data_IF_227359049794
#
_entry.id   IF_227359049794
#
_cell.length_a   1.000
_cell.length_b   1.000
_cell.length_c   1.000
_cell.angle_alpha   90.00
_cell.angle_beta   90.00
_cell.angle_gamma   90.00
#
_symmetry.space_group_name_H-M   'P 1'
#
loop_
_entity.id
_entity.type
_entity.pdbx_description
1 polymer ?
#
# COMPACT_ATOMS: atom_id res chain seq x y z
N UNK A 1 -36.47 13.76 41.83
CA UNK A 1 -37.82 13.70 42.38
C UNK A 1 -38.55 13.29 40.60
N UNK A 2 -38.66 12.40 40.41
CA UNK A 2 -38.96 11.62 38.78
C UNK A 2 -40.23 12.81 38.19
N UNK A 3 -40.45 12.92 36.72
CA UNK A 3 -41.07 13.49 36.20
C UNK A 3 -41.37 12.10 34.71
N UNK A 4 -42.55 11.73 34.70
CA UNK A 4 -42.85 10.47 33.82
C UNK A 4 -43.06 10.46 32.69
N UNK A 5 -42.84 9.50 32.45
CA UNK A 5 -43.02 8.53 31.18
C UNK A 5 -44.81 8.35 31.22
N UNK A 6 -45.48 8.76 30.57
CA UNK A 6 -46.52 8.11 30.34
C UNK A 6 -47.60 8.78 29.17
N UNK A 7 -47.35 7.65 28.00
CA UNK A 7 -48.42 7.39 26.84
C UNK A 7 -48.19 6.59 25.87
N UNK A 8 -48.47 5.47 26.34
CA UNK A 8 -49.24 4.87 25.10
C UNK A 8 -50.09 3.95 26.00
N UNK A 9 -51.67 3.83 25.89
CA UNK A 9 -52.62 3.11 26.95
C UNK A 9 -52.91 2.24 25.89
N UNK A 10 -52.95 0.89 26.49
CA UNK A 10 -53.27 -0.06 25.71
C UNK A 10 -54.70 -0.83 26.48
N UNK A 11 -55.69 -0.75 25.83
CA UNK A 11 -56.89 -1.37 25.97
C UNK A 11 -56.81 -3.02 26.87
N UNK A 12 -57.08 -3.37 27.84
CA UNK A 12 -57.23 -4.77 28.28
C UNK A 12 -58.59 -5.08 27.83
N UNK A 13 -59.07 -6.38 27.14
CA UNK A 13 -59.84 -7.07 26.11
C UNK A 13 -59.85 -8.16 26.46
N UNK A 14 -60.17 -8.93 27.60
CA UNK A 14 -60.14 -10.21 28.32
C UNK A 14 -60.67 -11.28 26.89
N UNK A 15 -59.81 -11.99 26.95
CA UNK A 15 -60.40 -13.17 26.35
C UNK A 15 -59.72 -14.33 26.80
N UNK A 16 -60.17 -15.51 27.25
CA UNK A 16 -59.74 -16.55 28.16
C UNK A 16 -59.42 -17.62 27.07
N UNK A 17 -58.28 -17.66 26.90
CA UNK A 17 -57.73 -18.45 25.93
C UNK A 17 -56.55 -19.08 26.24
N UNK A 18 -55.89 -20.16 26.88
CA UNK A 18 -54.58 -20.72 27.17
C UNK A 18 -53.77 -20.15 26.22
N UNK A 19 -52.70 -19.57 27.13
CA UNK A 19 -51.29 -18.52 26.71
C UNK A 19 -50.14 -19.75 27.18
N UNK A 20 -49.68 -20.09 26.30
CA UNK A 20 -48.24 -21.18 26.41
C UNK A 20 -46.99 -19.69 26.28
N UNK A 21 -46.80 -19.56 27.30
CA UNK A 21 -45.61 -18.52 27.59
C UNK A 21 -44.42 -19.02 27.11
N UNK A 22 -44.17 -18.68 25.90
CA UNK A 22 -42.75 -18.65 25.27
C UNK A 22 -41.96 -17.69 25.16
N UNK A 23 -40.85 -17.65 26.64
CA UNK A 23 -40.42 -16.63 27.00
C UNK A 23 -39.57 -16.10 25.62
N UNK A 24 -39.62 -14.87 25.44
CA UNK A 24 -38.85 -14.19 24.43
C UNK A 24 -37.55 -14.34 24.35
N UNK A 25 -37.01 -15.11 23.32
CA UNK A 25 -35.42 -15.10 23.45
C UNK A 25 -34.60 -14.07 24.02
N UNK A 26 -33.52 -14.24 24.51
CA UNK A 26 -32.86 -13.43 25.13
C UNK A 26 -32.02 -12.81 24.02
N UNK A 27 -32.18 -11.68 23.33
CA UNK A 27 -31.45 -10.96 22.69
C UNK A 27 -30.24 -10.53 23.25
N UNK A 28 -29.02 -10.20 22.60
CA UNK A 28 -27.97 -10.00 22.90
C UNK A 28 -28.22 -7.86 23.20
N UNK A 29 -27.70 -7.42 23.78
CA UNK A 29 -27.46 -5.74 23.98
C UNK A 29 -26.34 -5.30 23.22
N UNK A 30 -25.33 -5.89 23.03
CA UNK A 30 -24.09 -5.18 22.41
C UNK A 30 -23.75 -6.11 21.09
N UNK A 31 -23.03 -5.26 19.95
CA UNK A 31 -22.13 -5.90 19.09
C UNK A 31 -20.86 -5.26 19.33
N UNK A 32 -19.97 -6.34 19.06
CA UNK A 32 -18.95 -5.82 19.14
C UNK A 32 -18.04 -6.04 17.39
N UNK A 33 -17.75 -4.79 17.05
CA UNK A 33 -17.36 -4.23 15.75
C UNK A 33 -16.11 -5.16 15.82
N UNK A 34 -15.52 -5.19 14.37
CA UNK A 34 -14.12 -5.94 14.18
C UNK A 34 -12.81 -4.93 15.00
N UNK A 35 -13.61 -3.89 14.51
CA UNK A 35 -12.58 -2.57 15.55
C UNK A 35 -12.58 -2.50 16.60
N UNK A 36 -12.94 -3.82 17.07
CA UNK A 36 -13.03 -3.76 18.71
C UNK A 36 -14.59 -2.53 19.98
N UNK A 37 -14.65 -2.03 18.84
CA UNK A 37 -15.89 -1.13 18.81
C UNK A 37 -17.52 -1.41 19.51
N UNK A 38 -17.52 -1.23 20.81
CA UNK A 38 -19.61 -1.95 21.38
C UNK A 38 -20.17 -0.74 20.57
N UNK A 39 -21.60 -1.39 20.14
CA UNK A 39 -22.72 -0.90 19.50
C UNK A 39 -23.73 -2.06 19.89
N UNK A 40 -24.91 -0.71 20.69
CA UNK A 40 -26.04 -1.32 20.42
C UNK A 40 -26.92 -2.24 19.64
N UNK A 41 -27.13 -3.09 20.20
CA UNK A 41 -27.43 -4.26 19.40
C UNK A 41 -29.18 -3.64 18.35
N UNK A 42 -29.55 -3.91 16.98
CA UNK A 42 -30.46 -3.84 16.35
C UNK A 42 -30.65 -4.42 15.49
N UNK A 43 -31.84 -5.56 15.63
CA UNK A 43 -32.14 -6.63 14.23
C UNK A 43 -32.57 -5.56 13.00
N UNK A 44 -32.99 -4.55 13.22
CA UNK A 44 -33.29 -4.09 12.10
C UNK A 44 -32.25 -3.47 10.81
N UNK A 45 -30.75 -3.30 11.50
CA UNK A 45 -29.61 -3.56 10.65
C UNK A 45 -30.05 -4.93 9.89
N UNK A 46 -29.93 -5.84 10.66
CA UNK A 46 -29.72 -7.45 10.09
C UNK A 46 -31.31 -7.68 9.00
N UNK A 47 -31.87 -7.23 9.06
CA UNK A 47 -32.67 -7.23 8.23
C UNK A 47 -32.76 -6.25 7.17
N UNK A 48 -31.92 -4.39 7.18
CA UNK A 48 -31.85 -4.22 6.01
C UNK A 48 -31.02 -4.76 5.03
N UNK A 49 -30.23 -5.27 5.93
CA UNK A 49 -28.58 -5.72 5.31
C UNK A 49 -29.11 -6.82 4.64
N UNK A 50 -29.88 -7.84 4.81
CA UNK A 50 -30.93 -8.62 4.15
C UNK A 50 -31.05 -8.45 2.81
N UNK A 51 -32.48 -7.57 3.04
CA UNK A 51 -33.25 -7.08 2.17
C UNK A 51 -32.79 -6.26 1.06
N UNK A 52 -31.42 -5.17 1.36
CA UNK A 52 -30.67 -5.09 0.48
C UNK A 52 -29.88 -5.75 -0.73
N UNK A 53 -28.88 -6.71 0.26
CA UNK A 53 -28.72 -7.95 -0.68
C UNK A 53 -29.56 -8.77 -1.64
N UNK A 54 -30.90 -8.79 -1.42
CA UNK A 54 -32.02 -9.12 -1.97
C UNK A 54 -32.51 -8.82 -3.00
N UNK A 55 -32.46 -7.19 -2.94
CA UNK A 55 -32.81 -6.02 -4.00
C UNK A 55 -31.38 -6.26 -5.01
N UNK A 56 -30.43 -6.63 -4.70
CA UNK A 56 -29.22 -6.57 -5.60
C UNK A 56 -29.81 -7.55 -6.27
N UNK A 57 -30.19 -8.76 -6.26
CA UNK A 57 -30.13 -10.09 -7.06
C UNK A 57 -32.07 -10.01 -7.57
N UNK A 58 -32.60 -8.93 -7.64
CA UNK A 58 -33.57 -8.73 -8.40
C UNK A 58 -35.21 -9.19 -7.73
N UNK A 59 -34.54 -9.23 -5.82
CA UNK A 59 -36.18 -9.31 -4.78
C UNK A 59 -36.71 -7.87 -4.58
N UNK A 60 -38.00 -8.07 -3.82
CA UNK A 60 -38.48 -6.82 -3.54
C UNK A 60 -39.01 -7.75 -1.80
N UNK A 61 -39.66 -8.49 -1.51
CA UNK A 61 -40.08 -9.18 -0.61
C UNK A 61 -39.49 -8.37 0.83
N UNK A 62 -39.93 -7.70 1.49
CA UNK A 62 -39.06 -7.10 2.74
C UNK A 62 -39.94 -8.16 4.07
N UNK A 63 -40.51 -8.89 3.82
CA UNK A 63 -41.29 -9.53 4.85
C UNK A 63 -40.62 -10.97 5.00
N UNK A 64 -39.97 -11.33 3.54
CA UNK A 64 -39.05 -12.43 3.35
C UNK A 64 -37.63 -12.46 4.06
N UNK A 65 -37.50 -11.06 4.43
CA UNK A 65 -36.29 -10.43 5.09
C UNK A 65 -36.25 -10.60 6.44
N UNK A 66 -37.71 -9.82 6.83
CA UNK A 66 -38.04 -9.99 8.09
C UNK A 66 -38.13 -11.35 8.65
N UNK A 67 -38.75 -12.12 8.07
CA UNK A 67 -38.45 -13.87 8.10
C UNK A 67 -37.35 -14.15 8.39
N UNK A 68 -36.71 -13.77 7.78
CA UNK A 68 -35.27 -14.70 7.79
C UNK A 68 -33.98 -13.82 8.90
N UNK A 69 -34.47 -12.65 8.79
CA UNK A 69 -34.17 -12.15 10.45
C UNK A 69 -34.65 -13.13 11.54
N UNK A 70 -35.96 -13.24 11.83
CA UNK A 70 -35.99 -13.65 13.00
C UNK A 70 -35.47 -15.26 13.03
N UNK A 71 -35.48 -15.83 12.27
CA UNK A 71 -34.56 -17.11 12.37
C UNK A 71 -32.90 -16.85 12.59
N UNK A 72 -32.47 -15.86 11.79
CA UNK A 72 -31.34 -15.58 12.68
C UNK A 72 -31.02 -15.22 14.15
N UNK A 73 -31.76 -14.33 14.78
CA UNK A 73 -31.93 -13.95 15.85
C UNK A 73 -32.46 -15.35 17.04
N UNK A 74 -32.88 -16.47 16.30
CA UNK A 74 -33.34 -17.26 16.90
C UNK A 74 -31.76 -18.33 17.14
N UNK A 75 -31.40 -18.18 16.09
CA UNK A 75 -29.69 -19.16 15.75
C UNK A 75 -28.25 -18.60 16.70
N UNK A 76 -28.72 -16.92 17.29
CA UNK A 76 -27.92 -16.65 18.01
C UNK A 76 -27.20 -16.72 19.32
N UNK A 77 -25.87 -16.70 19.44
CA UNK A 77 -25.51 -17.44 20.73
C UNK A 77 -26.51 -16.51 21.83
N UNK A 78 -26.30 -17.24 22.82
CA UNK A 78 -27.24 -16.73 24.40
C UNK A 78 -26.00 -15.87 25.22
N UNK A 79 -25.34 -14.56 24.38
CA UNK A 79 -24.78 -13.54 25.04
C UNK A 79 -25.31 -12.42 25.09
N UNK A 80 -24.81 -11.54 26.28
CA UNK A 80 -24.95 -10.33 26.01
C UNK A 80 -24.12 -9.15 24.96
N UNK A 81 -23.12 -9.66 24.94
CA UNK A 81 -22.27 -9.04 23.52
C UNK A 81 -21.96 -10.16 22.61
N UNK A 82 -22.41 -10.20 20.98
CA UNK A 82 -22.06 -10.96 20.03
C UNK A 82 -21.25 -10.17 19.16
N UNK A 83 -20.33 -10.92 18.53
CA UNK A 83 -19.25 -10.41 17.39
C UNK A 83 -19.63 -10.07 16.09
N UNK A 84 -19.35 -9.28 15.50
CA UNK A 84 -20.39 -8.15 14.25
C UNK A 84 -19.72 -9.76 12.93
N UNK A 85 -19.18 -10.33 12.98
CA UNK A 85 -18.68 -11.79 11.95
C UNK A 85 -19.84 -12.62 12.18
N UNK A 86 -19.52 -13.13 13.92
CA UNK A 86 -20.82 -14.37 14.02
C UNK A 86 -22.50 -14.11 13.56
N UNK A 87 -22.88 -13.07 13.94
CA UNK A 87 -23.90 -12.27 13.16
C UNK A 87 -24.16 -12.45 11.86
N UNK A 88 -22.59 -12.20 11.06
CA UNK A 88 -23.24 -11.95 9.18
C UNK A 88 -22.96 -14.02 8.96
N UNK A 89 -22.20 -14.65 10.26
CA UNK A 89 -21.86 -16.05 9.45
C UNK A 89 -23.36 -16.74 9.57
N UNK A 90 -23.93 -16.44 10.49
CA UNK A 90 -25.05 -16.56 10.73
C UNK A 90 -26.36 -16.41 9.65
N UNK A 91 -26.31 -15.09 9.10
CA UNK A 91 -27.32 -14.65 8.05
C UNK A 91 -26.67 -15.62 7.08
N UNK A 92 -25.90 -15.68 6.41
CA UNK A 92 -25.31 -16.35 5.39
C UNK A 92 -25.70 -18.05 5.35
N UNK A 93 -25.05 -18.56 6.59
CA UNK A 93 -26.01 -20.10 6.57
C UNK A 93 -27.54 -20.22 6.56
N UNK A 94 -28.44 -19.38 7.01
CA UNK A 94 -29.85 -19.18 6.82
C UNK A 94 -30.26 -18.82 5.47
N UNK A 95 -29.29 -17.79 5.12
CA UNK A 95 -29.82 -17.64 3.43
C UNK A 95 -29.79 -19.01 2.73
N UNK A 96 -28.47 -19.39 3.01
CA UNK A 96 -28.28 -20.74 2.19
C UNK A 96 -29.14 -22.16 2.72
N UNK A 97 -29.62 -22.05 3.79
CA UNK A 97 -30.27 -23.10 4.18
C UNK A 97 -31.65 -23.15 3.47
N UNK A 98 -31.90 -21.92 3.54
CA UNK A 98 -33.75 -21.24 3.08
C UNK A 98 -33.72 -21.32 1.04
N UNK A 99 -32.67 -21.80 0.76
CA UNK A 99 -32.67 -21.64 -0.93
C UNK A 99 -32.39 -20.29 -1.47
N UNK A 100 -32.06 -19.39 -0.82
CA UNK A 100 -31.42 -17.81 -0.82
C UNK A 100 -29.79 -17.69 -1.06
N UNK A 101 -29.50 -18.61 -2.20
CA UNK A 101 -27.83 -18.80 -2.15
C UNK A 101 -27.64 -17.38 -3.13
N UNK A 102 -28.32 -16.67 -4.05
CA UNK A 102 -27.94 -15.67 -4.77
C UNK A 102 -28.28 -14.35 -4.20
N UNK A 103 -29.09 -14.14 -2.56
CA UNK A 103 -29.16 -13.48 -2.04
C UNK A 103 -27.63 -13.68 -0.89
N UNK A 104 -27.57 -14.64 -0.74
CA UNK A 104 -26.40 -14.72 0.49
C UNK A 104 -25.02 -14.52 -0.20
N UNK A 105 -24.70 -15.35 -1.77
CA UNK A 105 -23.42 -14.54 -2.18
C UNK A 105 -22.95 -12.86 -2.35
N UNK A 106 -24.63 -12.20 -2.65
CA UNK A 106 -24.65 -10.29 -2.48
C UNK A 106 -24.70 -9.81 -1.32
N UNK A 107 -25.48 -10.95 -0.29
CA UNK A 107 -24.78 -10.36 1.21
C UNK A 107 -23.29 -9.87 2.09
N UNK A 108 -22.58 -11.74 1.21
CA UNK A 108 -21.21 -11.37 1.51
C UNK A 108 -20.70 -10.39 0.56
N UNK A 109 -20.72 -10.58 -0.42
CA UNK A 109 -20.33 -9.62 -1.17
C UNK A 109 -20.62 -7.99 -0.96
N UNK A 110 -21.40 -7.85 -0.69
CA UNK A 110 -21.84 -6.13 0.37
C UNK A 110 -21.18 -5.98 1.59
N UNK A 111 -21.30 -6.49 2.80
CA UNK A 111 -19.94 -6.85 3.66
C UNK A 111 -18.69 -6.73 3.33
N UNK A 112 -18.18 -7.48 2.37
CA UNK A 112 -16.92 -7.70 1.95
C UNK A 112 -16.51 -5.66 1.25
N UNK A 113 -17.80 -5.38 0.50
CA UNK A 113 -17.07 -3.71 -0.31
C UNK A 113 -17.35 -2.66 1.21
N UNK A 114 -18.18 -3.08 1.82
CA UNK A 114 -18.61 -2.14 3.00
C UNK A 114 -17.68 -1.82 4.06
N UNK A 115 -16.82 -3.26 4.22
CA UNK A 115 -15.30 -3.49 5.22
C UNK A 115 -14.25 -2.69 4.49
N UNK A 116 -14.22 -2.38 3.31
CA UNK A 116 -13.36 -2.09 2.17
C UNK A 116 -13.38 -0.64 2.24
N UNK A 117 -14.95 -0.22 2.16
CA UNK A 117 -15.36 1.33 2.51
C UNK A 117 -14.71 2.15 3.29
N UNK A 118 -14.95 1.32 4.54
CA UNK A 118 -14.88 1.79 5.97
C UNK A 118 -13.18 1.59 6.01
N UNK A 119 -12.10 0.65 5.56
CA UNK A 119 -10.85 0.81 5.64
C UNK A 119 -10.13 2.32 4.86
N UNK A 120 -11.46 2.27 3.69
CA UNK A 120 -10.42 3.74 2.57
C UNK A 120 -10.91 4.73 3.57
N UNK A 121 -12.34 4.86 4.35
CA UNK A 121 -12.57 5.84 4.71
C UNK A 121 -11.62 6.26 6.06
N UNK A 122 -11.59 5.55 6.84
CA UNK A 122 -10.33 5.52 7.77
C UNK A 122 -9.12 6.59 7.33
N UNK A 123 -8.80 6.21 5.69
CA UNK A 123 -7.28 6.63 5.09
C UNK A 123 -7.52 8.34 5.03
N UNK A 124 -8.22 8.99 5.01
CA UNK A 124 -8.58 10.61 5.13
C UNK A 124 -9.01 10.84 6.53
N UNK A 125 -9.20 10.72 7.88
CA UNK A 125 -8.89 10.67 9.15
C UNK A 125 -7.77 10.53 9.61
N UNK A 126 -7.02 10.05 8.88
CA UNK A 126 -5.20 9.54 9.25
C UNK A 126 -4.33 10.27 8.84
N UNK A 127 -4.42 11.12 7.52
CA UNK A 127 -3.69 12.16 6.93
C UNK A 127 -3.24 12.97 8.01
N UNK A 128 -4.49 14.12 8.45
CA UNK A 128 -4.45 15.12 9.31
C UNK A 128 -3.27 14.28 10.93
N UNK A 129 -3.72 12.96 11.02
CA UNK A 129 -2.85 12.27 12.33
C UNK A 129 -1.34 12.16 12.18
N UNK A 130 -1.10 11.84 10.93
CA UNK A 130 0.12 10.99 10.19
C UNK A 130 0.91 12.38 10.42
N UNK A 131 0.54 13.32 9.73
CA UNK A 131 1.58 14.43 9.89
C UNK A 131 1.60 15.28 11.21
N UNK A 132 0.46 15.05 12.56
CA UNK A 132 0.78 15.58 13.71
C UNK A 132 1.67 14.56 14.17
N UNK A 133 1.24 12.72 13.94
CA UNK A 133 2.29 12.26 14.29
C UNK A 133 4.16 12.44 14.19
N UNK A 134 4.33 12.69 12.75
CA UNK A 134 5.19 12.64 12.08
C UNK A 134 6.18 14.26 12.33
N UNK A 135 5.67 15.65 12.87
CA UNK A 135 5.78 16.52 13.45
C UNK A 135 6.39 16.23 14.87
N UNK A 136 5.03 15.35 15.76
CA UNK A 136 5.49 15.13 17.17
C UNK A 136 6.24 14.30 17.76
N UNK A 137 6.83 13.88 16.35
CA UNK A 137 7.76 12.33 16.38
C UNK A 137 7.05 10.93 17.08
N UNK A 138 6.23 11.36 17.00
CA UNK A 138 5.31 9.95 18.36
C UNK A 138 5.16 8.78 17.84
N UNK A 139 4.91 8.62 16.07
CA UNK A 139 5.38 6.81 15.63
C UNK A 139 6.60 6.61 15.56
N UNK A 140 6.92 5.13 16.13
CA UNK A 140 8.17 4.26 15.24
C UNK A 140 8.02 4.53 14.04
N UNK A 141 7.13 4.29 12.86
CA UNK A 141 7.38 4.42 11.72
C UNK A 141 7.97 5.81 11.23
N UNK A 142 8.27 6.74 11.93
CA UNK A 142 9.05 7.99 11.65
C UNK A 142 10.63 7.92 11.51
N UNK A 143 10.62 6.84 12.00
CA UNK A 143 12.21 5.99 12.49
C UNK A 143 12.37 4.78 11.74
N UNK A 144 11.07 4.26 10.63
CA UNK A 144 11.48 2.93 10.40
C UNK A 144 12.93 3.03 8.89
N UNK A 145 12.82 4.11 8.24
CA UNK A 145 13.94 4.32 7.36
C UNK A 145 14.94 5.12 8.18
N UNK A 146 16.27 5.02 8.61
CA UNK A 146 17.35 5.44 9.57
C UNK A 146 17.29 6.07 8.74
N UNK A 147 17.82 6.31 7.37
CA UNK A 147 18.53 7.07 6.88
C UNK A 147 17.73 8.38 5.89
N UNK A 148 16.37 8.82 6.66
CA UNK A 148 15.86 9.63 6.28
C UNK A 148 15.99 10.80 7.29
N UNK A 149 16.81 11.71 7.27
CA UNK A 149 15.99 12.66 8.33
C UNK A 149 15.33 13.23 8.39
N UNK A 150 14.16 13.67 9.81
CA UNK A 150 13.45 14.64 9.91
C UNK A 150 12.96 15.98 8.54
N UNK A 151 12.20 16.12 7.49
CA UNK A 151 12.42 16.86 6.77
C UNK A 151 11.14 16.91 6.30
N UNK A 152 10.76 18.03 5.12
CA UNK A 152 9.52 18.14 4.51
C UNK A 152 9.29 17.24 3.40
N UNK A 153 10.30 16.58 2.66
CA UNK A 153 10.29 15.15 2.00
C UNK A 153 10.08 14.01 2.67
N UNK A 154 10.95 13.89 3.70
CA UNK A 154 10.50 12.60 4.74
C UNK A 154 9.01 12.57 4.68
N UNK A 155 8.48 13.91 5.16
CA UNK A 155 7.00 14.05 5.81
C UNK A 155 6.24 13.29 4.39
N UNK A 156 6.42 14.09 3.12
CA UNK A 156 5.85 13.46 2.05
C UNK A 156 5.72 12.10 1.88
N UNK A 157 7.30 11.20 2.45
CA UNK A 157 7.15 10.30 1.91
C UNK A 157 6.77 8.77 2.73
N UNK A 158 6.74 9.60 4.26
CA UNK A 158 6.13 8.85 5.03
C UNK A 158 3.98 8.88 4.73
N UNK A 159 3.93 9.74 4.50
CA UNK A 159 2.24 10.19 4.20
C UNK A 159 2.13 9.39 2.86
N UNK A 160 2.92 9.40 1.75
CA UNK A 160 2.63 8.35 0.95
C UNK A 160 3.10 6.93 1.05
N UNK A 161 3.86 6.85 1.73
CA UNK A 161 4.56 5.31 1.90
C UNK A 161 3.11 4.30 2.65
N UNK A 162 2.67 5.03 4.04
CA UNK A 162 1.30 4.88 4.74
C UNK A 162 0.40 4.48 3.69
N UNK A 163 -0.14 5.27 2.38
CA UNK A 163 -1.44 5.68 1.42
C UNK A 163 -1.11 4.16 0.87
N UNK A 164 0.17 4.39 0.08
CA UNK A 164 0.54 3.18 -1.08
C UNK A 164 0.71 1.72 -0.46
N UNK A 165 1.15 1.86 1.24
CA UNK A 165 1.15 0.55 1.68
C UNK A 165 -0.22 -0.33 1.79
N UNK A 166 -0.93 1.00 2.43
CA UNK A 166 -2.94 0.32 2.44
C UNK A 166 -3.25 -0.41 1.13
N UNK A 167 -2.96 0.72 -0.26
CA UNK A 167 -3.29 0.26 -0.77
C UNK A 167 -2.67 -1.20 -1.77
N UNK A 168 -1.95 -1.41 -1.57
CA UNK A 168 -0.85 -2.37 -2.01
C UNK A 168 -1.80 -3.35 -1.08
N UNK A 169 -1.88 -3.56 0.20
CA UNK A 169 -2.15 -4.81 0.88
C UNK A 169 -3.38 -5.05 0.74
N UNK A 170 -4.07 -4.16 0.39
CA UNK A 170 -6.32 -3.88 0.17
C UNK A 170 -6.09 -4.44 -1.75
N UNK A 171 -5.49 -4.01 -2.18
CA UNK A 171 -5.66 -4.14 -3.91
C UNK A 171 -4.96 -5.29 -4.84
N UNK A 172 -3.58 -4.66 -4.38
CA UNK A 172 -2.44 -5.94 -4.85
C UNK A 172 -2.83 -7.19 -4.37
N UNK A 173 -2.45 -7.79 -3.18
CA UNK A 173 -2.10 -8.80 -2.67
C UNK A 173 -3.77 -9.62 -2.33
N UNK A 174 -4.07 -10.69 -2.14
CA UNK A 174 -4.43 -11.92 -1.63
C UNK A 174 -5.01 -11.05 -0.20
N UNK A 175 -6.05 -11.63 0.52
CA UNK A 175 -6.05 -11.38 1.70
C UNK A 175 -5.51 -11.57 3.08
N UNK A 176 -5.22 -13.17 2.55
CA UNK A 176 -4.65 -14.06 3.42
C UNK A 176 -2.72 -13.66 3.22
N UNK A 177 -2.60 -13.63 2.48
CA UNK A 177 -1.00 -12.38 2.31
C UNK A 177 -0.65 -11.22 3.31
N UNK A 178 -1.89 -10.66 3.27
CA UNK A 178 -2.17 -9.25 3.60
C UNK A 178 -2.06 -9.11 5.48
N UNK A 179 -3.26 -10.30 5.57
CA UNK A 179 -3.28 -10.42 6.75
C UNK A 179 -2.15 -10.67 7.90
N UNK A 180 -1.45 -12.08 6.81
CA UNK A 180 -0.46 -13.01 7.58
C UNK A 180 0.97 -11.71 7.76
N UNK A 181 0.64 -10.28 6.62
CA UNK A 181 1.98 -9.82 7.35
C UNK A 181 1.64 -8.77 8.47
N UNK A 182 0.23 -8.33 8.66
CA UNK A 182 -0.36 -7.34 9.35
C UNK A 182 0.02 -8.50 10.97
N UNK A 183 -0.24 -9.41 10.95
CA UNK A 183 -0.13 -10.18 11.91
C UNK A 183 0.95 -10.70 12.55
N UNK A 184 2.74 -10.43 11.29
CA UNK A 184 3.29 -10.56 12.17
C UNK A 184 4.09 -11.84 11.26
N UNK A 185 3.59 -12.63 10.83
CA UNK A 185 4.14 -14.07 10.62
C UNK A 185 4.90 -14.01 9.00
N UNK A 186 4.82 -12.74 8.26
CA UNK A 186 5.78 -12.85 7.47
C UNK A 186 6.19 -11.35 7.39
N UNK A 187 7.23 -10.45 6.99
CA UNK A 187 7.23 -9.33 6.36
C UNK A 187 7.74 -8.88 4.80
N UNK A 188 6.49 -8.02 4.58
CA UNK A 188 6.72 -8.04 3.45
C UNK A 188 7.44 -6.60 2.70
N UNK A 189 9.02 -6.46 2.19
CA UNK A 189 9.84 -5.52 2.18
C UNK A 189 9.28 -4.24 1.80
N UNK A 190 9.60 -3.49 1.97
CA UNK A 190 9.67 -2.16 1.27
C UNK A 190 7.64 -2.11 0.57
N UNK A 191 7.00 -2.30 1.33
CA UNK A 191 5.66 -2.00 1.03
C UNK A 191 4.88 -0.49 0.80
N UNK A 192 5.98 0.07 1.02
CA UNK A 192 5.49 1.80 0.91
C UNK A 192 5.78 2.02 -0.59
N UNK A 193 6.25 1.13 -1.08
CA UNK A 193 6.66 1.18 -2.54
C UNK A 193 6.30 -0.01 -3.46
N UNK A 194 5.16 -0.45 -3.14
CA UNK A 194 4.80 -1.92 -3.47
C UNK A 194 4.21 -2.16 -5.16
N UNK A 195 4.58 -1.33 -5.48
CA UNK A 195 3.96 -1.16 -6.94
C UNK A 195 5.04 -0.89 -7.90
N UNK A 196 5.81 -0.62 -6.98
CA UNK A 196 7.47 -0.40 -7.84
C UNK A 196 8.22 -1.56 -7.85
N UNK A 197 9.14 -1.44 -8.95
CA UNK A 197 10.22 -2.42 -8.82
C UNK A 197 11.16 -2.52 -7.44
N UNK A 198 11.76 -3.71 -6.92
CA UNK A 198 12.56 -3.44 -6.00
C UNK A 198 13.80 -2.51 -6.26
N UNK A 199 15.16 -3.27 -6.77
CA UNK A 199 16.41 -2.86 -6.99
C UNK A 199 16.31 -3.67 -8.51
N UNK A 200 17.93 -2.52 -9.05
CA UNK A 200 18.42 -2.45 -10.37
C UNK A 200 19.34 -2.77 -10.70
N UNK A 201 20.54 -3.58 -11.17
CA UNK A 201 21.85 -2.91 -11.88
C UNK A 201 21.39 -2.39 -13.31
N UNK A 202 21.75 -1.29 -13.90
CA UNK A 202 21.05 -0.07 -15.27
C UNK A 202 22.76 -0.94 -16.18
N UNK A 203 22.59 -1.07 -17.52
CA UNK A 203 23.30 -0.72 -18.26
C UNK A 203 24.18 0.32 -18.77
N UNK A 204 24.95 0.58 -18.04
CA UNK A 204 26.23 1.88 -18.43
C UNK A 204 26.40 1.99 -19.56
N UNK A 205 26.85 0.70 -20.60
CA UNK A 205 26.87 1.05 -22.21
C UNK A 205 25.54 1.89 -22.94
N UNK A 206 24.26 1.42 -22.42
CA UNK A 206 23.68 2.29 -22.90
C UNK A 206 23.32 3.38 -22.65
N UNK A 207 23.57 3.66 -21.22
CA UNK A 207 23.54 5.52 -21.21
C UNK A 207 24.57 6.15 -21.64
N UNK A 208 26.18 5.70 -22.06
CA UNK A 208 26.96 5.99 -22.58
C UNK A 208 26.67 6.13 -24.11
N UNK A 209 26.10 5.20 -24.80
CA UNK A 209 25.95 5.36 -26.17
C UNK A 209 24.14 6.62 -26.71
N UNK A 210 23.16 5.82 -25.62
CA UNK A 210 22.09 6.97 -26.02
C UNK A 210 22.44 8.40 -25.45
N UNK A 211 22.64 8.53 -24.53
CA UNK A 211 22.85 9.78 -23.51
C UNK A 211 21.33 9.50 -22.46
N UNK A 212 21.04 10.34 -21.43
CA UNK A 212 20.16 10.28 -20.76
C UNK A 212 18.89 11.30 -21.59
N UNK A 213 18.14 9.98 -22.04
CA UNK A 213 17.05 10.59 -23.27
C UNK A 213 15.71 9.24 -22.47
N UNK A 214 14.72 9.34 -23.46
CA UNK A 214 13.55 8.15 -23.60
C UNK A 214 12.22 9.02 -23.14
N UNK A 215 11.99 10.00 -22.42
CA UNK A 215 10.88 10.48 -22.12
C UNK A 215 10.33 11.34 -22.97
N UNK A 216 9.19 11.14 -23.67
CA UNK A 216 8.47 12.09 -24.36
C UNK A 216 8.01 13.18 -23.68
N UNK A 217 8.03 14.20 -24.31
CA UNK A 217 7.90 15.33 -23.65
C UNK A 217 8.81 15.74 -22.64
N UNK A 218 9.69 15.84 -22.04
CA UNK A 218 10.96 15.89 -21.41
C UNK A 218 12.40 16.22 -22.38
N UNK A 219 12.97 17.12 -21.47
CA UNK A 219 14.22 17.54 -22.51
C UNK A 219 15.32 16.42 -22.36
N UNK A 220 15.99 15.90 -22.97
CA UNK A 220 17.07 14.52 -23.28
C UNK A 220 18.38 15.19 -23.63
N UNK A 221 19.17 14.67 -22.93
CA UNK A 221 20.86 15.02 -22.75
C UNK A 221 21.35 13.86 -23.75
N UNK A 222 22.23 13.90 -25.05
CA UNK A 222 23.30 13.61 -26.11
C UNK A 222 23.94 12.62 -25.40
N UNK A 223 24.39 11.31 -25.78
CA UNK A 223 25.68 10.78 -25.41
C UNK A 223 27.14 11.79 -24.61
N UNK A 224 27.55 11.31 -23.37
CA UNK A 224 28.54 12.00 -22.84
C UNK A 224 29.62 11.98 -23.67
N UNK A 225 30.70 12.97 -24.04
CA UNK A 225 31.78 13.35 -24.67
C UNK A 225 32.77 13.55 -23.98
N UNK A 226 33.13 13.45 -22.66
CA UNK A 226 33.73 14.08 -21.71
C UNK A 226 33.75 13.41 -20.45
N UNK A 227 34.97 13.10 -19.59
CA UNK A 227 34.34 11.93 -18.55
C UNK A 227 33.69 12.66 -17.05
N UNK A 228 33.95 14.34 -17.36
CA UNK A 228 33.00 15.02 -16.12
C UNK A 228 31.34 14.70 -16.76
N UNK A 229 31.07 14.80 -18.10
CA UNK A 229 29.92 14.99 -18.40
C UNK A 229 29.67 13.50 -18.32
N UNK A 230 29.97 12.03 -18.28
CA UNK A 230 29.73 10.88 -18.44
C UNK A 230 29.04 10.73 -16.85
N UNK A 231 30.04 11.02 -15.93
CA UNK A 231 29.99 11.11 -14.47
C UNK A 231 28.64 11.60 -14.03
N UNK A 232 28.32 13.10 -14.61
CA UNK A 232 27.42 13.80 -13.85
C UNK A 232 26.21 12.98 -14.83
N UNK A 233 25.80 12.70 -16.17
CA UNK A 233 24.80 12.29 -16.38
C UNK A 233 24.32 10.19 -15.25
N UNK A 234 25.39 9.69 -15.50
CA UNK A 234 25.96 8.87 -14.22
C UNK A 234 24.87 9.55 -13.09
N UNK A 235 25.20 10.32 -12.29
CA UNK A 235 24.76 11.22 -10.86
C UNK A 235 23.14 10.93 -11.28
N UNK A 236 22.58 11.85 -12.00
CA UNK A 236 21.38 12.48 -12.78
C UNK A 236 20.43 10.70 -12.99
N UNK A 237 20.82 10.27 -13.69
CA UNK A 237 20.42 8.71 -14.28
C UNK A 237 19.99 7.98 -12.47
N UNK A 238 20.74 7.58 -12.26
CA UNK A 238 21.03 7.21 -10.40
C UNK A 238 19.66 8.07 -9.40
N UNK A 239 20.28 9.29 -9.64
CA UNK A 239 18.93 10.12 -8.77
C UNK A 239 18.03 9.68 -9.33
N UNK A 240 17.46 10.45 -10.36
CA UNK A 240 15.78 10.32 -10.92
C UNK A 240 15.58 9.04 -10.83
N UNK A 241 16.19 7.76 -11.39
CA UNK A 241 15.79 6.53 -11.31
C UNK A 241 15.47 5.74 -9.99
N UNK A 242 16.18 6.17 -8.51
CA UNK A 242 15.93 6.28 -7.31
C UNK A 242 14.65 6.42 -6.79
N UNK A 243 13.77 7.49 -7.74
CA UNK A 243 12.30 7.56 -7.30
C UNK A 243 11.47 6.50 -7.63
N UNK A 244 11.94 5.77 -8.51
CA UNK A 244 10.66 4.92 -9.91
C UNK A 244 11.01 3.88 -8.84
N UNK A 245 12.60 3.41 -7.93
CA UNK A 245 12.27 2.07 -7.37
C UNK A 245 12.74 1.81 -6.07
N UNK A 246 12.99 1.14 -5.23
CA UNK A 246 12.66 1.26 -4.14
C UNK A 246 14.32 0.65 -3.05
N UNK A 247 14.53 0.36 -3.89
CA UNK A 247 15.57 -0.54 -3.55
C UNK A 247 17.04 0.23 -4.18
N UNK A 248 18.36 -0.48 -4.21
CA UNK A 248 19.46 0.03 -4.67
C UNK A 248 19.26 0.03 -6.42
N UNK A 249 20.38 1.06 -6.87
CA UNK A 249 20.79 1.61 -8.38
C UNK A 249 22.49 1.11 -8.34
N UNK A 250 22.43 0.19 -9.37
CA UNK A 250 23.68 -0.12 -9.58
C UNK A 250 24.07 0.10 -10.78
N UNK A 251 25.65 0.80 -11.36
CA UNK A 251 26.38 0.11 -12.50
C UNK A 251 27.56 -0.42 -12.19
N UNK A 252 27.64 -1.09 -13.49
CA UNK A 252 28.51 -2.46 -13.26
C UNK A 252 29.60 -2.11 -14.29
N UNK A 253 31.17 -2.40 -14.32
CA UNK A 253 32.68 -2.03 -15.62
C UNK A 253 32.67 -1.11 -15.31
N UNK A 254 32.11 0.13 -13.97
CA UNK A 254 32.23 1.73 -14.80
C UNK A 254 33.95 1.99 -14.81
N UNK A 255 35.11 1.61 -14.43
CA UNK A 255 36.26 2.11 -14.64
C UNK A 255 36.43 1.04 -16.13
N UNK A 256 36.62 0.25 -16.32
CA UNK A 256 36.58 -0.30 -17.83
C UNK A 256 35.59 0.46 -18.78
N UNK A 257 34.78 0.83 -18.61
CA UNK A 257 33.98 1.30 -19.66
C UNK A 257 34.25 3.32 -19.48
N UNK A 258 34.44 3.47 -18.42
CA UNK A 258 34.67 4.35 -18.34
C UNK A 258 36.11 5.12 -18.70
N UNK A 259 37.36 4.51 -18.53
CA UNK A 259 38.99 4.04 -19.27
C UNK A 259 39.12 4.81 -20.70
N UNK A 260 38.23 4.49 -21.59
CA UNK A 260 38.13 5.17 -22.61
C UNK A 260 38.27 6.69 -22.79
N UNK A 261 36.96 7.52 -21.71
CA UNK A 261 37.54 8.91 -21.80
C UNK A 261 38.60 9.57 -20.85
N UNK A 262 38.99 9.10 -19.97
CA UNK A 262 39.91 9.56 -19.53
C UNK A 262 41.34 9.26 -20.57
N UNK A 263 41.50 8.04 -21.60
CA UNK A 263 42.60 8.32 -22.60
C UNK A 263 42.38 9.18 -23.61
N UNK A 264 41.46 9.01 -23.79
CA UNK A 264 40.74 10.67 -25.24
C UNK A 264 40.86 11.97 -24.59
N UNK A 265 40.67 12.14 -23.34
CA UNK A 265 40.98 13.24 -22.84
C UNK A 265 42.01 13.67 -22.42
N UNK A 266 43.33 12.21 -22.00
CA UNK A 266 44.50 12.89 -21.45
C UNK A 266 44.90 12.84 -20.08
N UNK A 267 43.75 12.86 -19.72
CA UNK A 267 43.47 13.26 -18.21
C UNK A 267 45.08 12.72 -17.45
N UNK A 268 44.89 13.57 -16.27
CA UNK A 268 46.07 13.47 -15.83
C UNK A 268 45.66 12.50 -14.28
N UNK A 269 46.32 12.09 -13.69
CA UNK A 269 45.83 11.13 -12.07
C UNK A 269 45.38 11.60 -11.25
N UNK A 270 45.73 13.45 -11.09
CA UNK A 270 44.80 14.93 -10.43
C UNK A 270 43.44 15.00 -11.04
N UNK A 271 43.10 15.43 -11.98
CA UNK A 271 42.15 15.30 -12.74
C UNK A 271 41.24 14.18 -13.04
N UNK A 272 41.31 13.33 -12.91
CA UNK A 272 40.52 11.75 -12.77
C UNK A 272 40.41 11.84 -10.95
N UNK A 273 41.14 12.17 -10.23
CA UNK A 273 40.79 12.16 -9.04
C UNK A 273 40.00 12.98 -8.26
N UNK A 274 39.79 14.14 -9.21
CA UNK A 274 38.88 14.90 -8.83
C UNK A 274 37.70 15.10 -9.58
N UNK A 275 37.44 14.24 -10.60
CA UNK A 275 36.38 14.16 -11.27
C UNK A 275 35.59 13.00 -10.49
N UNK A 276 36.22 12.19 -9.92
CA UNK A 276 35.76 10.96 -9.15
C UNK A 276 35.39 11.20 -7.83
N UNK A 277 36.09 12.58 -6.99
CA UNK A 277 35.61 13.25 -6.39
C UNK A 277 34.11 13.84 -6.33
N UNK A 278 34.09 14.66 -7.21
CA UNK A 278 33.23 15.65 -7.62
C UNK A 278 32.02 14.61 -7.77
N UNK A 279 32.26 13.39 -8.60
CA UNK A 279 30.93 12.20 -8.50
C UNK A 279 29.94 11.64 -7.48
N UNK A 280 31.63 11.62 -6.28
CA UNK A 280 30.84 10.64 -4.98
C UNK A 280 29.84 11.99 -4.28
N UNK A 281 30.76 12.61 -4.35
CA UNK A 281 30.10 13.87 -3.34
C UNK A 281 28.28 14.77 -4.22
N UNK A 282 28.42 14.37 -5.29
CA UNK A 282 26.97 14.59 -6.36
C UNK A 282 26.00 13.64 -6.05
N UNK A 283 26.61 12.35 -5.45
CA UNK A 283 25.83 11.37 -4.99
C UNK A 283 25.60 11.05 -4.07
N UNK A 284 26.59 12.14 -2.70
CA UNK A 284 25.75 12.17 -1.51
C UNK A 284 25.31 13.02 -0.65
N UNK A 285 24.45 14.15 -1.86
CA UNK A 285 24.01 15.25 -1.87
C UNK A 285 21.95 14.92 -1.58
N UNK A 286 21.87 14.42 -0.39
CA UNK A 286 20.64 13.65 0.11
C UNK A 286 19.22 14.90 -0.39
N UNK A 287 19.19 16.01 -0.26
CA UNK A 287 17.65 16.62 -0.71
C UNK A 287 17.39 16.67 -2.57
N UNK A 288 18.59 16.60 -3.19
CA UNK A 288 18.31 16.59 -4.64
C UNK A 288 17.61 15.88 -5.22
N UNK A 289 17.33 14.44 -4.28
CA UNK A 289 16.45 13.36 -5.06
C UNK A 289 15.19 12.78 -4.18
N UNK A 290 14.55 13.76 -3.39
CA UNK A 290 13.54 13.45 -2.92
C UNK A 290 13.99 13.09 -1.37
N UNK A 291 14.71 13.89 -0.39
CA UNK A 291 14.89 13.43 1.05
C UNK A 291 15.60 12.30 1.44
N UNK A 292 16.58 11.36 0.50
CA UNK A 292 17.38 10.65 1.19
C UNK A 292 18.39 10.79 0.02
N UNK A 293 19.86 10.20 0.11
CA UNK A 293 20.72 9.87 -0.82
C UNK A 293 20.00 8.44 -1.27
N UNK A 294 20.55 8.24 -2.98
CA UNK A 294 19.91 7.53 -3.36
C UNK A 294 21.36 6.59 -2.75
N UNK A 295 20.63 5.20 -2.91
CA UNK A 295 21.31 3.98 -2.13
C UNK A 295 21.76 3.48 -3.65
N UNK A 296 23.25 2.85 -3.39
CA UNK A 296 24.31 3.08 -5.07
C UNK A 296 25.48 2.23 -4.78
N UNK A 297 25.49 1.08 -6.24
CA UNK A 297 26.69 0.23 -6.08
C UNK A 297 27.31 0.57 -7.30
N UNK A 298 28.67 0.94 -7.18
CA UNK A 298 29.30 0.96 -8.67
C UNK A 298 30.29 -0.10 -8.24
N UNK A 299 30.18 -1.04 -9.51
CA UNK A 299 31.40 -2.25 -9.34
C UNK A 299 32.57 -1.89 -10.61
N UNK A 300 33.66 -2.15 -10.18
CA UNK A 300 34.96 -1.61 -11.01
C UNK A 300 35.90 -3.23 -10.94
N UNK A 301 36.12 -3.70 -12.17
CA UNK A 301 36.60 -4.66 -12.70
C UNK A 301 38.08 -5.10 -12.21
N UNK A 302 38.84 -3.78 -12.28
CA UNK A 302 40.38 -3.94 -11.87
C UNK A 302 41.22 -4.37 -13.39
N UNK A 303 40.39 -5.22 -14.23
CA UNK A 303 40.89 -5.83 -15.34
C UNK A 303 39.62 -6.08 -16.32
N UNK A 304 40.18 -6.19 -17.59
CA UNK A 304 39.41 -5.84 -18.77
C UNK A 304 38.24 -7.47 -18.58
N UNK A 305 37.01 -7.14 -18.55
CA UNK A 305 36.22 -8.31 -18.31
C UNK A 305 35.92 -9.32 -19.34
N UNK A 306 35.44 -10.44 -19.24
CA UNK A 306 36.35 -11.66 -20.78
C UNK A 306 34.80 -10.74 -22.00
N UNK A 307 33.79 -10.51 -21.02
CA UNK A 307 32.35 -9.98 -21.86
C UNK A 307 32.76 -8.55 -22.72
N UNK A 308 33.85 -8.09 -22.30
CA UNK A 308 33.82 -6.64 -22.38
C UNK A 308 35.39 -6.69 -23.57
N UNK A 309 36.27 -7.22 -24.17
CA UNK A 309 37.10 -8.00 -24.16
C UNK A 309 37.07 -7.34 -25.66
N UNK A 310 36.11 -7.73 -26.42
CA UNK A 310 35.99 -7.83 -28.19
C UNK A 310 35.04 -6.63 -28.10
N UNK A 311 34.36 -5.47 -27.35
CA UNK A 311 33.69 -4.78 -27.61
C UNK A 311 34.48 -3.63 -27.99
N UNK A 312 33.99 -2.61 -29.03
CA UNK A 312 34.10 -1.39 -28.80
C UNK A 312 34.22 -0.15 -27.84
N UNK A 313 35.19 0.30 -27.32
CA UNK A 313 35.49 1.15 -26.55
C UNK A 313 33.98 2.36 -26.79
N UNK A 314 32.96 3.02 -26.13
CA UNK A 314 32.73 3.95 -26.70
C UNK A 314 32.27 5.29 -25.50
N UNK A 315 32.28 6.85 -27.08
CA UNK A 315 32.40 7.97 -26.27
C UNK A 315 31.43 8.90 -27.41
N UNK A 316 30.77 9.11 -26.52
CA UNK A 316 29.73 10.47 -27.71
C UNK A 316 28.64 9.41 -28.40
N UNK A 317 28.27 8.73 -27.91
CA UNK A 317 27.35 7.57 -28.59
C UNK A 317 28.08 6.77 -29.34
N UNK A 318 29.45 6.70 -29.89
CA UNK A 318 29.76 5.99 -31.13
C UNK A 318 31.09 4.96 -30.44
N UNK A 319 31.50 3.74 -31.59
CA UNK A 319 32.54 3.54 -31.22
C UNK A 319 33.78 4.14 -31.19
N UNK A 320 34.52 4.09 -30.74
CA UNK A 320 36.19 4.59 -30.30
C UNK A 320 37.23 4.22 -30.34
N UNK A 321 38.23 4.22 -31.22
CA UNK A 321 39.25 4.09 -31.59
C UNK A 321 40.51 4.69 -30.74
N UNK A 322 41.41 4.00 -29.93
CA UNK A 322 42.78 4.77 -29.65
C UNK A 322 43.20 4.98 -30.77
N UNK A 323 43.65 5.96 -31.17
CA UNK A 323 45.28 5.97 -32.62
C UNK A 323 46.07 5.26 -32.02
#
# INVERSE_FOLDING_TARGET
MNLDNERFGIMAVTYEGREKTSALPMLPKKVRKRDGRLQDFDPEKITRGIFRAAQDVGGTDRRLAELITREVLEKLPREEVVDSKTIGDIVEKVLIERGHARTAKAYILYRKHREELHRLRSTSLEVERLVDEYIGRIDWRVNENANVPVSMSGLEHHVAGVVISNYTLSRVYPLEVADAHVDGDYHIHDLYRGITGYCAGWSLPKLLQEGFNGVPHRVSSNPPRHLDTALLQMVNFIGTLSNEWAGAMAFNSVDTLLAPFVRRDGLTYREVKQAIQTFVFNLNVTTRFGGQTPFTNITLDLTIPEDLADKPAIVGGEPWEPY
#
